data_IF_790418882364
#
_entry.id   IF_790418882364
#
_cell.length_a   1.000
_cell.length_b   1.000
_cell.length_c   1.000
_cell.angle_alpha   90.00
_cell.angle_beta   90.00
_cell.angle_gamma   90.00
#
_symmetry.space_group_name_H-M   'P 1'
#
loop_
_entity.id
_entity.type
_entity.pdbx_description
1 polymer ?
#
# COMPACT_ATOMS: atom_id res chain seq x y z
N UNK A 1 -7.75 11.39 -13.23
CA UNK A 1 -7.47 9.94 -12.78
C UNK A 1 -6.96 8.75 -14.01
N UNK A 2 -7.72 8.98 -14.84
CA UNK A 2 -7.06 7.71 -15.77
C UNK A 2 -6.00 7.71 -16.22
N UNK A 3 -5.27 8.74 -16.30
CA UNK A 3 -3.63 8.73 -16.54
C UNK A 3 -2.86 7.92 -15.38
N UNK A 4 -3.23 8.34 -14.13
CA UNK A 4 -2.67 7.85 -12.56
C UNK A 4 -2.77 6.81 -13.15
N UNK A 5 -4.28 6.00 -13.16
CA UNK A 5 -4.27 4.41 -12.73
C UNK A 5 -3.53 3.99 -13.80
N UNK A 6 -3.09 4.45 -15.29
CA UNK A 6 -2.34 3.61 -16.08
C UNK A 6 -0.90 3.89 -15.65
N UNK A 7 -0.81 5.43 -15.26
CA UNK A 7 1.10 4.63 -14.51
C UNK A 7 1.22 3.65 -13.24
N UNK A 8 -0.23 3.84 -12.75
CA UNK A 8 0.22 2.92 -11.24
C UNK A 8 0.00 1.62 -11.85
N UNK A 9 -0.25 0.86 -12.84
CA UNK A 9 -0.58 0.12 -13.37
C UNK A 9 0.83 -0.49 -14.03
N UNK A 10 1.22 0.53 -14.87
CA UNK A 10 2.39 0.22 -15.18
C UNK A 10 3.96 0.04 -14.34
N UNK A 11 3.71 0.87 -13.47
CA UNK A 11 4.99 0.93 -12.55
C UNK A 11 4.61 -0.20 -11.55
N UNK A 12 3.72 -0.52 -10.76
CA UNK A 12 3.41 -2.11 -9.95
C UNK A 12 3.92 -3.52 -10.98
N UNK A 13 3.18 -3.21 -12.29
CA UNK A 13 3.92 -4.10 -13.67
C UNK A 13 5.71 -4.49 -13.60
N UNK A 14 5.97 -3.09 -13.89
CA UNK A 14 7.43 -3.07 -13.52
C UNK A 14 7.85 -3.80 -12.44
N UNK A 15 7.73 -3.28 -11.34
CA UNK A 15 8.51 -3.04 -9.81
C UNK A 15 8.63 -4.97 -9.08
N UNK A 16 7.11 -5.25 -9.94
CA UNK A 16 6.74 -6.79 -9.17
C UNK A 16 7.43 -7.58 -10.28
N UNK A 17 8.04 -7.21 -11.53
CA UNK A 17 9.07 -8.08 -12.96
C UNK A 17 7.57 -8.77 -13.58
N UNK A 18 5.92 -8.27 -13.88
CA UNK A 18 5.28 -8.52 -14.39
C UNK A 18 4.37 -9.55 -13.98
N UNK A 19 4.72 -9.59 -12.48
CA UNK A 19 4.11 -10.49 -11.52
C UNK A 19 2.31 -9.69 -11.50
N UNK A 20 2.13 -8.41 -10.96
CA UNK A 20 1.20 -7.80 -10.96
C UNK A 20 0.96 -7.30 -12.38
N UNK A 21 -0.63 -7.51 -12.56
CA UNK A 21 -1.16 -7.26 -13.84
C UNK A 21 -2.55 -6.71 -13.69
N UNK A 22 -2.91 -5.27 -13.53
CA UNK A 22 -3.81 -5.20 -12.99
C UNK A 22 -4.56 -4.68 -14.41
N UNK A 23 -5.66 -5.08 -14.33
CA UNK A 23 -6.96 -4.54 -15.60
C UNK A 23 -8.10 -3.76 -14.62
N UNK A 24 -8.40 -2.50 -15.39
CA UNK A 24 -9.41 -2.07 -15.07
C UNK A 24 -10.82 -2.77 -15.52
N UNK A 25 -11.78 -3.46 -14.68
CA UNK A 25 -12.51 -4.13 -15.19
C UNK A 25 -13.60 -3.48 -16.01
N UNK A 26 -14.00 -2.59 -14.61
CA UNK A 26 -15.06 -1.48 -14.80
C UNK A 26 -14.41 0.03 -14.38
N UNK A 27 -15.14 1.03 -14.87
CA UNK A 27 -14.88 2.35 -14.65
C UNK A 27 -16.37 3.19 -14.51
N UNK A 28 -16.60 3.69 -13.34
CA UNK A 28 -17.80 4.40 -12.63
C UNK A 28 -17.41 5.78 -12.46
N UNK A 29 -17.92 6.20 -13.14
CA UNK A 29 -17.86 8.12 -13.02
C UNK A 29 -19.11 8.18 -12.47
N UNK A 30 -19.14 8.32 -10.51
CA UNK A 30 -19.69 8.69 -9.88
C UNK A 30 -20.23 10.17 -9.79
N UNK A 31 -21.20 10.75 -9.83
CA UNK A 31 -21.89 11.99 -9.42
C UNK A 31 -22.05 12.21 -7.44
N UNK A 32 -21.29 11.49 -6.89
CA UNK A 32 -21.48 11.11 -5.46
C UNK A 32 -20.14 11.79 -4.44
N UNK A 33 -20.87 12.85 -3.36
CA UNK A 33 -20.38 13.58 -2.48
C UNK A 33 -20.25 12.06 -1.27
N UNK A 34 -19.34 11.44 -1.05
CA UNK A 34 -19.54 10.25 0.27
C UNK A 34 -19.68 10.91 1.38
N UNK A 35 -21.08 10.42 2.32
CA UNK A 35 -21.17 10.98 3.78
C UNK A 35 -19.46 10.63 4.55
N UNK A 36 -20.03 11.55 5.41
CA UNK A 36 -18.82 11.85 6.69
C UNK A 36 -19.43 10.66 7.46
N UNK A 37 -18.92 10.10 8.67
CA UNK A 37 -19.12 9.67 9.78
C UNK A 37 -20.11 9.89 10.63
N UNK A 38 -20.51 11.61 10.28
CA UNK A 38 -21.45 12.00 10.93
C UNK A 38 -22.94 12.21 10.65
N UNK A 39 -22.78 11.74 9.29
CA UNK A 39 -23.49 11.98 8.32
C UNK A 39 -23.64 13.28 7.12
N UNK A 40 -22.59 14.00 7.98
CA UNK A 40 -22.60 15.55 6.65
C UNK A 40 -22.38 14.81 5.07
N UNK A 41 -22.97 15.19 4.27
CA UNK A 41 -22.17 15.18 2.85
C UNK A 41 -22.25 16.56 2.31
N UNK A 42 -20.91 16.68 1.48
CA UNK A 42 -21.05 18.05 0.88
C UNK A 42 -22.11 17.83 -0.45
N UNK A 43 -22.61 19.07 -0.71
CA UNK A 43 -23.39 19.71 -2.12
C UNK A 43 -22.13 20.54 -2.92
N UNK A 44 -22.22 20.20 -4.26
CA UNK A 44 -20.96 21.00 -5.19
C UNK A 44 -21.18 22.37 -4.93
N UNK A 45 -22.31 23.14 -4.14
CA UNK A 45 -22.03 24.30 -3.88
C UNK A 45 -20.64 24.50 -2.65
N UNK A 46 -21.62 23.67 -1.70
CA UNK A 46 -20.47 23.41 -0.57
C UNK A 46 -19.25 23.34 -0.51
N UNK A 47 -19.06 21.96 -1.37
CA UNK A 47 -17.68 22.03 -1.33
C UNK A 47 -16.75 23.05 -1.90
N UNK A 48 -17.29 23.73 -2.93
CA UNK A 48 -17.02 25.02 -3.57
C UNK A 48 -16.70 25.74 -2.51
N UNK A 49 -17.39 26.68 -1.74
CA UNK A 49 -17.75 26.83 -0.87
C UNK A 49 -16.10 26.71 0.03
N UNK A 50 -16.13 25.48 0.77
CA UNK A 50 -15.18 25.15 1.74
C UNK A 50 -14.35 25.18 1.50
N UNK A 51 -13.53 24.78 -0.43
CA UNK A 51 -12.55 25.03 -0.73
C UNK A 51 -12.03 26.49 -1.04
N UNK A 52 -12.81 27.39 -1.38
CA UNK A 52 -12.58 28.74 -1.61
C UNK A 52 -11.92 29.25 0.20
N UNK A 53 -12.81 28.83 0.69
CA UNK A 53 -12.27 29.40 2.49
C UNK A 53 -11.42 28.63 3.26
N UNK A 54 -10.90 27.39 2.59
CA UNK A 54 -10.34 26.74 3.15
C UNK A 54 -10.96 26.50 4.70
N UNK A 55 -12.06 26.34 4.82
CA UNK A 55 -12.68 26.17 5.84
C UNK A 55 -13.80 24.01 5.41
N UNK A 56 -13.13 23.13 5.47
CA UNK A 56 -13.86 21.69 5.37
C UNK A 56 -14.32 21.30 6.86
N UNK A 57 -15.50 20.57 6.44
CA UNK A 57 -16.24 19.82 7.45
C UNK A 57 -15.48 19.23 8.42
N UNK A 58 -16.04 19.17 9.71
CA UNK A 58 -15.11 18.56 10.38
C UNK A 58 -16.06 17.31 11.41
N UNK A 59 -16.63 16.05 11.54
CA UNK A 59 -14.98 15.43 11.09
C UNK A 59 -15.03 14.77 9.85
N UNK A 60 -13.76 15.02 9.20
CA UNK A 60 -13.08 14.42 8.11
C UNK A 60 -13.94 13.38 6.95
N UNK A 61 -13.45 12.47 8.04
CA UNK A 61 -13.52 10.79 7.86
C UNK A 61 -14.74 10.53 7.19
N UNK A 62 -14.38 9.93 5.90
CA UNK A 62 -15.70 9.32 5.21
C UNK A 62 -16.47 7.93 6.16
N UNK A 63 -17.79 8.10 5.85
CA UNK A 63 -18.53 6.53 6.45
C UNK A 63 -18.20 5.79 4.86
N UNK A 64 -16.98 4.81 5.40
CA UNK A 64 -17.26 3.76 4.85
C UNK A 64 -18.34 2.51 4.30
N UNK A 65 -18.92 2.51 5.27
CA UNK A 65 -19.99 1.32 5.40
C UNK A 65 -21.63 2.13 4.34
N UNK A 66 -21.67 3.46 3.87
CA UNK A 66 -21.80 4.05 3.31
C UNK A 66 -21.75 3.97 2.12
N UNK A 67 -19.93 4.22 2.00
CA UNK A 67 -19.57 4.17 0.28
C UNK A 67 -19.24 2.24 0.07
N UNK A 68 -19.76 1.45 0.64
CA UNK A 68 -19.65 -0.23 0.24
C UNK A 68 -20.60 -1.01 0.27
N UNK A 69 -21.82 0.33 0.81
CA UNK A 69 -23.32 -0.39 0.54
C UNK A 69 -23.84 0.75 -1.03
N UNK A 70 -23.23 1.80 -1.06
CA UNK A 70 -23.37 2.87 -2.15
C UNK A 70 -23.51 2.30 -3.59
N UNK A 71 -22.18 1.34 -3.64
CA UNK A 71 -21.69 0.67 -4.86
C UNK A 71 -21.87 -0.97 -5.10
N UNK A 72 -22.76 -1.27 -4.00
CA UNK A 72 -22.82 -2.63 -3.88
C UNK A 72 -21.78 -3.61 -3.90
N UNK A 73 -20.38 -2.70 -2.95
CA UNK A 73 -19.06 -3.69 -3.22
C UNK A 73 -18.96 -5.19 -3.09
N UNK A 74 -19.59 -5.76 -1.90
CA UNK A 74 -19.54 -7.02 -1.28
C UNK A 74 -20.27 -7.59 -2.32
N UNK A 75 -21.89 -7.31 -2.68
CA UNK A 75 -22.19 -8.03 -3.43
C UNK A 75 -21.82 -8.41 -4.90
N UNK A 76 -20.93 -7.30 -5.35
CA UNK A 76 -20.57 -7.58 -6.82
C UNK A 76 -19.06 -8.34 -6.54
N UNK A 77 -18.52 -8.30 -5.12
CA UNK A 77 -17.27 -9.22 -4.88
C UNK A 77 -17.66 -10.18 -5.11
N UNK A 78 -18.62 -10.75 -4.14
CA UNK A 78 -19.23 -12.27 -4.24
C UNK A 78 -19.79 -12.70 -5.51
N UNK A 79 -20.14 -11.77 -6.63
CA UNK A 79 -20.30 -12.39 -8.07
C UNK A 79 -18.88 -12.64 -8.87
N UNK A 80 -17.65 -12.20 -8.03
CA UNK A 80 -16.36 -12.33 -8.93
C UNK A 80 -16.38 -10.80 -9.74
N UNK A 81 -16.78 -10.51 -9.67
CA UNK A 81 -16.83 -9.24 -10.51
C UNK A 81 -15.50 -7.76 -10.27
N UNK A 82 -14.86 -8.07 -9.44
CA UNK A 82 -13.55 -7.51 -9.22
C UNK A 82 -12.27 -8.22 -7.73
N UNK A 83 -11.49 -7.90 -8.06
CA UNK A 83 -10.50 -8.45 -6.65
C UNK A 83 -10.17 -7.21 -5.97
N UNK A 84 -10.27 -6.12 -5.94
CA UNK A 84 -9.77 -4.85 -5.52
C UNK A 84 -10.49 -3.24 -6.34
N UNK A 85 -11.02 -2.33 -5.28
CA UNK A 85 -11.17 -1.29 -5.82
C UNK A 85 -10.73 -0.05 -5.70
N UNK A 86 -10.29 0.81 -6.46
CA UNK A 86 -9.90 1.86 -6.24
C UNK A 86 -10.60 3.35 -6.51
N UNK A 87 -10.95 4.06 -5.17
CA UNK A 87 -11.31 5.22 -4.73
C UNK A 87 -10.63 6.48 -5.46
N UNK A 88 -10.76 6.95 -6.61
CA UNK A 88 -10.04 8.71 -6.66
C UNK A 88 -11.25 9.44 -6.82
N UNK A 89 -10.82 10.07 -5.36
CA UNK A 89 -11.94 11.08 -4.76
C UNK A 89 -10.72 12.69 -4.93
N UNK A 90 -11.39 13.37 -4.43
CA UNK A 90 -11.27 14.91 -4.55
C UNK A 90 -10.54 15.21 -3.06
N UNK A 91 -9.77 15.86 -3.29
CA UNK A 91 -9.13 15.97 -1.66
C UNK A 91 -10.06 16.36 -0.44
N UNK A 92 -9.90 15.96 0.80
CA UNK A 92 -10.81 16.35 2.20
C UNK A 92 -12.34 15.21 1.25
N UNK A 93 -12.38 14.36 1.14
CA UNK A 93 -13.05 13.14 0.81
C UNK A 93 -12.93 12.24 1.75
N UNK A 94 -12.27 12.11 3.04
CA UNK A 94 -11.96 11.96 4.43
C UNK A 94 -11.67 10.07 4.31
N UNK A 95 -11.11 9.54 2.93
CA UNK A 95 -10.73 8.18 2.86
C UNK A 95 -9.39 8.51 3.70
N UNK A 96 -9.10 6.60 4.12
CA UNK A 96 -8.03 6.57 4.39
C UNK A 96 -7.09 5.92 3.10
N UNK A 97 -5.42 5.79 2.86
CA UNK A 97 -4.96 5.68 1.70
C UNK A 97 -5.89 4.19 1.33
N UNK A 98 -5.67 3.11 2.25
CA UNK A 98 -6.07 1.97 1.90
C UNK A 98 -7.11 1.33 3.14
N UNK A 99 -7.93 0.28 2.87
CA UNK A 99 -8.80 -0.03 3.67
C UNK A 99 -9.54 -1.54 2.99
N UNK A 100 -9.59 -2.50 4.36
CA UNK A 100 -9.79 -3.81 3.96
C UNK A 100 -11.31 -3.99 4.72
N UNK A 101 -11.85 -4.83 3.09
CA UNK A 101 -12.99 -5.03 3.76
C UNK A 101 -13.53 -6.63 3.57
N UNK A 102 -14.29 -7.17 4.64
CA UNK A 102 -14.84 -8.25 4.16
C UNK A 102 -14.45 -9.77 5.72
N UNK A 103 -14.75 -10.86 5.86
CA UNK A 103 -14.60 -11.49 6.76
C UNK A 103 -13.23 -11.82 7.02
N UNK A 104 -12.82 -11.72 8.07
CA UNK A 104 -11.38 -11.57 8.72
C UNK A 104 -10.34 -10.29 8.16
N UNK A 105 -10.68 -9.75 7.86
CA UNK A 105 -9.93 -8.17 7.87
C UNK A 105 -9.61 -8.34 8.46
N UNK A 106 -8.19 -7.62 8.23
CA UNK A 106 -6.94 -6.81 9.33
C UNK A 106 -6.72 -5.70 8.83
N UNK A 107 -6.42 -4.84 9.46
CA UNK A 107 -5.44 -3.57 9.77
C UNK A 107 -5.05 -3.65 8.30
N UNK A 108 -5.11 -2.21 7.53
CA UNK A 108 -4.22 -2.46 5.90
C UNK A 108 -4.29 -0.61 6.05
N UNK A 109 -3.17 -0.11 6.79
CA UNK A 109 -3.03 1.23 7.13
C UNK A 109 -4.29 1.93 7.35
N UNK A 110 -5.38 1.08 8.50
CA UNK A 110 -6.30 1.37 8.55
C UNK A 110 -7.30 0.51 9.42
N UNK A 111 -8.12 0.97 10.14
CA UNK A 111 -9.16 -0.37 10.93
C UNK A 111 -9.90 -0.84 9.59
N UNK A 112 -10.40 -2.22 9.69
CA UNK A 112 -11.12 -3.02 8.46
C UNK A 112 -12.62 -2.14 8.37
N UNK A 113 -13.26 -2.81 7.63
CA UNK A 113 -14.78 -1.68 7.58
C UNK A 113 -15.49 -2.41 8.16
N UNK A 114 -16.37 -2.42 8.99
CA UNK A 114 -17.44 -2.66 10.34
C UNK A 114 -18.21 -2.91 9.68
N UNK A 115 -19.06 -3.88 9.41
CA UNK A 115 -20.27 -4.76 9.21
C UNK A 115 -20.20 -5.43 8.17
N UNK A 116 -19.49 -5.53 7.19
CA UNK A 116 -19.01 -6.62 6.20
C UNK A 116 -18.30 -8.15 6.51
N UNK A 117 -18.92 -8.19 7.33
CA UNK A 117 -18.09 -9.61 7.59
C UNK A 117 -19.53 -10.85 6.92
N UNK A 118 -20.19 -10.11 6.63
CA UNK A 118 -20.79 -11.20 5.37
C UNK A 118 -20.32 -11.45 3.70
N UNK A 119 -19.25 -10.43 3.59
CA UNK A 119 -18.44 -11.00 2.52
C UNK A 119 -17.93 -12.33 2.79
N UNK A 120 -17.64 -13.56 2.04
CA UNK A 120 -17.03 -14.40 2.00
C UNK A 120 -15.33 -14.79 2.31
N UNK A 121 -14.71 -13.49 1.70
CA UNK A 121 -13.50 -13.29 1.36
C UNK A 121 -12.87 -11.54 1.82
N UNK A 122 -11.56 -11.26 1.38
CA UNK A 122 -11.03 -10.37 1.57
C UNK A 122 -10.70 -9.63 0.48
N UNK A 123 -11.54 -7.62 0.60
CA UNK A 123 -10.50 -7.23 -1.03
C UNK A 123 -10.31 -5.83 -0.27
N UNK A 124 -9.65 -5.27 -0.72
CA UNK A 124 -8.73 -3.89 -0.72
C UNK A 124 -9.07 -2.95 -1.04
N UNK A 125 -9.79 -1.79 -0.55
CA UNK A 125 -10.42 -0.02 -1.35
C UNK A 125 -8.98 0.81 -0.96
N UNK A 126 -8.45 0.86 -2.19
CA UNK A 126 -7.38 1.86 -2.18
C UNK A 126 -8.40 3.10 -3.03
N UNK A 127 -7.96 3.84 -2.11
CA UNK A 127 -8.08 5.75 -1.89
C UNK A 127 -7.23 6.64 -2.39
N UNK A 128 -7.47 7.10 -3.67
CA UNK A 128 -6.26 8.06 -4.17
C UNK A 128 -6.89 9.34 -4.45
N UNK A 129 -5.51 10.47 -4.08
CA UNK A 129 -6.58 12.04 -4.31
C UNK A 129 -6.04 11.99 -5.70
N UNK A 130 -6.98 12.49 -6.71
CA UNK A 130 -6.69 13.16 -8.26
C UNK A 130 -6.01 14.16 -8.22
N UNK A 131 -5.09 15.03 -7.06
CA UNK A 131 -5.07 15.95 -7.34
C UNK A 131 -3.19 15.76 -6.84
N UNK A 132 -2.89 14.60 -6.50
CA UNK A 132 -1.66 14.29 -6.26
C UNK A 132 -1.27 13.24 -7.40
N UNK A 133 0.07 12.96 -7.75
CA UNK A 133 1.08 11.85 -8.29
C UNK A 133 0.69 10.50 -8.06
N UNK A 134 1.32 9.85 -9.44
CA UNK A 134 1.12 8.51 -9.28
C UNK A 134 2.45 8.03 -7.83
N UNK A 135 3.36 8.76 -7.49
CA UNK A 135 4.19 8.57 -6.13
C UNK A 135 3.31 8.58 -5.28
N UNK A 136 2.33 9.06 -4.99
CA UNK A 136 1.66 9.33 -3.52
C UNK A 136 0.89 7.82 -3.79
N UNK A 137 0.28 7.53 -5.09
CA UNK A 137 -0.56 6.18 -4.85
C UNK A 137 0.54 4.80 -4.74
N UNK A 138 1.80 4.88 -5.24
CA UNK A 138 2.88 4.15 -4.61
C UNK A 138 3.05 4.31 -3.24
N UNK A 139 2.94 5.00 -2.70
CA UNK A 139 2.74 5.27 -0.90
C UNK A 139 1.89 4.58 -0.16
N UNK A 140 0.46 4.82 -0.75
CA UNK A 140 -0.41 3.99 -0.36
C UNK A 140 -0.13 2.45 -0.17
N UNK A 141 0.46 1.79 -1.81
CA UNK A 141 0.65 0.75 -1.87
C UNK A 141 1.41 0.21 -0.74
N UNK A 142 2.80 0.80 -0.62
CA UNK A 142 3.64 0.63 0.47
C UNK A 142 3.09 -0.02 1.67
N UNK A 143 2.43 1.28 2.29
CA UNK A 143 1.71 0.69 3.16
C UNK A 143 1.17 -0.54 3.34
N UNK A 144 -0.13 -0.46 1.81
CA UNK A 144 -0.56 -2.20 2.21
C UNK A 144 0.29 -2.94 1.75
N UNK A 145 1.30 -2.94 1.55
CA UNK A 145 2.38 -4.20 1.83
C UNK A 145 3.62 -4.19 3.09
N UNK A 146 3.66 -3.41 3.69
CA UNK A 146 3.75 -3.04 5.12
C UNK A 146 2.91 -3.88 6.05
N UNK A 147 1.59 -3.73 5.94
CA UNK A 147 0.52 -4.20 6.53
C UNK A 147 0.54 -5.53 6.52
N UNK A 148 0.04 -6.08 5.15
CA UNK A 148 0.23 -7.28 4.44
C UNK A 148 1.21 -7.96 5.12
N UNK A 149 2.38 -8.11 4.99
CA UNK A 149 3.66 -8.74 4.64
C UNK A 149 4.13 -8.84 6.83
N UNK A 150 3.42 -7.65 7.46
CA UNK A 150 3.26 -7.29 8.89
C UNK A 150 2.12 -8.64 9.45
N UNK A 151 1.41 -8.96 8.99
CA UNK A 151 0.47 -10.08 9.35
C UNK A 151 0.79 -10.97 8.77
N UNK A 152 1.56 -11.45 7.67
CA UNK A 152 2.10 -12.76 7.45
C UNK A 152 2.97 -13.13 8.22
N UNK A 153 3.93 -12.59 8.73
CA UNK A 153 4.97 -12.38 9.86
C UNK A 153 4.68 -12.88 11.21
N UNK A 154 3.34 -12.14 11.68
CA UNK A 154 3.06 -11.53 12.84
C UNK A 154 3.22 -12.43 14.10
N UNK A 155 3.31 -13.73 13.64
CA UNK A 155 3.27 -15.25 14.42
C UNK A 155 4.57 -15.61 13.93
N UNK A 156 5.23 -15.67 13.62
CA UNK A 156 6.60 -15.31 13.34
C UNK A 156 8.08 -15.27 14.35
N UNK A 157 8.64 -16.19 15.09
CA UNK A 157 9.65 -15.80 16.26
C UNK A 157 10.72 -15.10 15.49
N UNK A 158 11.48 -13.91 16.47
CA UNK A 158 12.15 -12.91 15.46
C UNK A 158 13.50 -13.42 14.59
N UNK A 159 13.91 -14.58 15.23
CA UNK A 159 14.54 -15.26 14.00
C UNK A 159 13.86 -15.87 12.57
N UNK A 160 12.93 -16.08 12.18
CA UNK A 160 12.35 -16.41 11.35
C UNK A 160 11.08 -15.48 10.41
N UNK A 161 11.14 -14.43 11.51
CA UNK A 161 10.45 -12.55 10.85
C UNK A 161 11.14 -12.22 9.91
N UNK A 162 10.93 -12.55 8.61
CA UNK A 162 12.04 -12.22 7.17
C UNK A 162 11.38 -10.92 7.03
N UNK A 163 10.19 -10.56 7.33
CA UNK A 163 9.86 -8.78 6.76
C UNK A 163 10.06 -8.08 8.58
N UNK A 164 10.57 -8.48 9.29
CA UNK A 164 11.36 -7.27 10.42
C UNK A 164 12.96 -7.22 9.82
N UNK A 165 13.78 -8.26 9.52
CA UNK A 165 14.62 -8.44 8.42
C UNK A 165 14.73 -7.32 7.47
N UNK A 166 13.53 -7.62 6.62
CA UNK A 166 13.62 -6.81 4.98
C UNK A 166 13.73 -5.38 5.07
N UNK A 167 12.80 -5.02 6.50
CA UNK A 167 12.12 -3.44 6.79
C UNK A 167 13.24 -2.82 7.53
N UNK A 168 14.46 -3.36 7.84
CA UNK A 168 15.80 -2.68 8.64
C UNK A 168 16.00 -1.58 7.81
N UNK A 169 16.47 -0.81 8.25
CA UNK A 169 17.50 0.42 7.78
C UNK A 169 18.52 1.01 9.29
N UNK A 170 19.50 1.99 8.89
CA UNK A 170 20.85 1.99 9.70
C UNK A 170 20.37 2.87 10.89
N UNK A 171 19.20 3.61 10.80
CA UNK A 171 19.09 4.26 12.14
C UNK A 171 18.71 3.57 13.32
N UNK A 172 17.72 2.49 13.14
CA UNK A 172 17.59 1.27 13.71
C UNK A 172 18.21 0.12 14.01
N UNK A 173 19.07 -0.43 12.93
CA UNK A 173 19.55 -1.42 13.11
C UNK A 173 21.06 -0.77 12.33
N UNK A 174 21.93 -0.10 13.64
CA UNK A 174 23.40 0.04 12.65
C UNK A 174 24.46 -0.71 12.18
N UNK A 175 24.74 -0.76 10.76
CA UNK A 175 25.30 -1.70 10.27
C UNK A 175 24.83 -2.61 9.25
N UNK A 176 23.41 -2.89 9.46
CA UNK A 176 22.97 -4.08 9.32
C UNK A 176 21.68 -3.96 8.34
N UNK A 177 22.04 -2.54 7.95
CA UNK A 177 20.65 -2.27 7.30
C UNK A 177 20.39 -3.24 5.76
N UNK A 178 19.15 -3.52 5.43
CA UNK A 178 18.19 -4.21 4.31
C UNK A 178 17.52 -3.16 3.10
N UNK A 179 16.65 -3.18 3.30
CA UNK A 179 15.70 -2.76 2.30
C UNK A 179 15.07 -1.23 2.72
N UNK A 180 14.88 -1.24 3.94
CA UNK A 180 14.08 0.01 4.74
C UNK A 180 12.59 -0.46 4.57
N UNK A 181 11.58 0.77 4.71
CA UNK A 181 10.28 0.86 4.65
C UNK A 181 10.01 2.03 3.46
N UNK A 182 8.53 2.12 3.47
CA UNK A 182 8.36 2.88 2.28
C UNK A 182 8.60 4.48 3.05
N UNK A 183 8.86 4.62 4.35
CA UNK A 183 9.01 5.76 5.07
C UNK A 183 10.93 6.09 4.61
N UNK A 184 11.13 5.03 4.95
CA UNK A 184 12.82 5.34 5.36
C UNK A 184 13.04 4.57 4.62
N UNK A 185 14.38 4.78 3.47
CA UNK A 185 15.40 4.30 3.18
C UNK A 185 16.77 3.56 3.57
N UNK A 186 17.76 2.85 3.42
CA UNK A 186 18.39 1.52 3.79
C UNK A 186 19.43 3.50 5.42
N UNK A 187 19.63 4.26 4.52
CA UNK A 187 20.56 5.81 5.42
C UNK A 187 19.76 6.35 6.11
N UNK A 188 17.70 6.57 5.91
CA UNK A 188 17.27 7.56 6.52
C UNK A 188 17.64 7.58 7.76
N UNK A 189 17.29 9.13 8.03
CA UNK A 189 17.43 9.48 9.55
C UNK A 189 16.28 10.18 10.06
N UNK A 190 15.23 10.17 9.31
CA UNK A 190 13.71 10.80 9.64
C UNK A 190 12.68 10.85 8.65
N UNK A 191 11.97 10.52 8.87
CA UNK A 191 10.58 10.46 7.94
C UNK A 191 11.28 11.37 6.63
N UNK A 192 10.84 10.25 5.33
CA UNK A 192 10.62 10.49 3.71
C UNK A 192 12.25 10.88 3.69
N UNK A 193 13.32 10.70 4.20
CA UNK A 193 14.54 11.38 4.41
C UNK A 193 15.28 10.07 3.10
N UNK A 194 14.82 10.32 1.78
CA UNK A 194 14.97 9.68 0.75
C UNK A 194 16.20 10.20 0.10
N UNK A 195 16.42 11.41 0.32
CA UNK A 195 17.65 12.46 -0.59
C UNK A 195 18.74 12.37 -0.09
N UNK A 196 18.61 11.66 1.39
CA UNK A 196 19.96 11.62 2.07
C UNK A 196 21.23 10.81 1.24
N UNK A 197 22.41 11.54 1.41
CA UNK A 197 23.56 11.63 0.81
C UNK A 197 24.83 10.90 1.34
N UNK A 198 24.11 10.27 2.80
CA UNK A 198 25.21 9.44 3.58
C UNK A 198 25.26 8.24 3.33
N UNK A 199 26.41 7.51 3.14
CA UNK A 199 26.01 6.41 2.67
C UNK A 199 26.68 4.78 4.05
N UNK A 200 26.04 3.89 3.54
CA UNK A 200 25.57 3.02 4.74
C UNK A 200 26.04 1.79 4.29
N UNK A 201 26.55 0.49 4.69
CA UNK A 201 25.85 -0.77 4.34
C UNK A 201 24.54 -1.15 4.33
N UNK A 202 24.35 -1.87 3.28
CA UNK A 202 23.33 -2.62 3.59
C UNK A 202 23.21 -3.85 2.27
N UNK A 203 22.50 -4.77 2.84
CA UNK A 203 22.69 -5.97 1.81
C UNK A 203 20.87 -5.86 1.20
N UNK A 204 20.54 -5.00 0.98
CA UNK A 204 19.53 -4.75 -0.22
C UNK A 204 19.34 -5.88 -1.14
N UNK A 205 20.29 -6.02 -1.76
CA UNK A 205 20.28 -6.91 -3.42
C UNK A 205 20.51 -8.17 -3.10
N UNK A 206 20.71 -8.55 -1.33
CA UNK A 206 20.45 -9.83 -1.24
C UNK A 206 19.19 -10.61 -1.46
N UNK A 207 18.18 -9.85 -1.35
CA UNK A 207 16.62 -10.38 -2.05
C UNK A 207 16.21 -10.55 -3.18
N UNK A 208 17.41 -10.10 -3.92
CA UNK A 208 17.37 -10.52 -5.33
C UNK A 208 17.40 -12.15 -4.90
N UNK A 209 18.20 -12.65 -4.05
CA UNK A 209 19.15 -13.92 -3.76
C UNK A 209 17.79 -14.74 -3.54
N UNK A 210 16.83 -14.44 -2.66
CA UNK A 210 15.74 -14.86 -2.01
C UNK A 210 15.13 -16.66 -2.42
N UNK A 211 15.58 -17.34 -0.98
CA UNK A 211 15.59 -17.25 0.15
C UNK A 211 17.27 -17.32 0.48
N UNK A 212 18.05 -17.45 -0.56
CA UNK A 212 20.03 -17.54 -0.11
C UNK A 212 20.35 -17.29 0.81
N UNK A 213 19.99 -15.48 1.03
CA UNK A 213 20.03 -14.49 1.56
C UNK A 213 21.41 -14.81 2.28
N UNK A 214 22.94 -14.44 1.20
CA UNK A 214 23.96 -14.92 1.51
C UNK A 214 24.81 -13.57 2.92
N UNK A 215 24.21 -12.58 2.89
CA UNK A 215 24.98 -11.55 3.96
C UNK A 215 25.66 -10.54 2.83
N UNK A 216 25.84 -10.41 1.48
CA UNK A 216 26.37 -9.43 0.68
C UNK A 216 26.04 -7.97 1.36
N UNK A 217 27.14 -7.16 2.24
CA UNK A 217 26.79 -5.94 2.14
C UNK A 217 27.60 -5.17 1.59
N UNK A 218 26.71 -4.31 1.03
CA UNK A 218 27.52 -3.11 0.55
C UNK A 218 27.36 -1.92 0.71
N UNK A 219 28.49 -0.74 0.16
CA UNK A 219 28.21 0.75 0.39
C UNK A 219 26.71 1.41 -0.37
N UNK A 220 25.64 1.75 0.16
CA UNK A 220 24.82 2.25 -0.99
C UNK A 220 24.01 3.91 0.02
N UNK A 221 24.17 4.22 -0.95
CA UNK A 221 23.52 5.89 -0.88
C UNK A 221 21.74 5.98 -1.63
N UNK A 222 21.45 7.49 -1.49
CA UNK A 222 20.07 7.98 -2.59
C UNK A 222 20.34 8.20 -3.66
N UNK A 223 21.08 7.29 -4.60
CA UNK A 223 21.97 7.36 -5.82
C UNK A 223 21.27 6.20 -6.12
N UNK A 224 21.44 5.49 -5.24
CA UNK A 224 21.22 3.71 -5.40
C UNK A 224 19.37 3.26 -5.84
N UNK A 225 18.36 4.65 -5.08
CA UNK A 225 17.15 4.32 -5.07
C UNK A 225 16.30 5.89 -5.63
N UNK A 226 17.39 6.78 -6.29
CA UNK A 226 16.30 7.65 -7.49
C UNK A 226 16.95 9.14 -6.35
N UNK A 227 17.80 9.57 -5.31
CA UNK A 227 18.14 10.86 -5.40
C UNK A 227 17.44 11.71 -4.56
N UNK A 228 16.54 11.18 -3.91
CA UNK A 228 15.45 11.56 -2.91
C UNK A 228 14.42 11.45 -3.94
N UNK A 229 13.68 10.96 -5.33
CA UNK A 229 12.61 11.38 -5.75
C UNK A 229 11.80 9.84 -5.30
N UNK A 230 10.38 10.36 -4.61
CA UNK A 230 9.88 9.61 -4.28
C UNK A 230 9.05 8.20 -4.85
N UNK A 231 8.90 8.32 -6.17
CA UNK A 231 8.51 7.53 -6.84
C UNK A 231 9.21 6.81 -7.37
N UNK A 232 10.75 6.82 -7.68
CA UNK A 232 12.01 6.06 -7.68
C UNK A 232 12.02 5.48 -6.68
N UNK A 233 12.10 6.06 -5.75
CA UNK A 233 12.50 5.36 -4.23
C UNK A 233 11.45 4.13 -3.84
N UNK A 234 10.26 4.30 -4.16
CA UNK A 234 8.88 3.41 -3.95
C UNK A 234 9.20 1.98 -5.00
N UNK A 235 9.76 2.57 -5.97
CA UNK A 235 9.54 1.41 -6.93
C UNK A 235 11.10 0.50 -6.90
N UNK A 236 11.94 1.56 -6.43
CA UNK A 236 13.20 0.58 -5.93
C UNK A 236 12.90 -0.53 -4.97
N UNK A 237 12.39 0.04 -4.30
CA UNK A 237 11.99 -0.78 -2.43
C UNK A 237 10.95 -1.90 -3.03
N UNK A 238 9.94 -1.92 -3.91
CA UNK A 238 8.67 -2.54 -4.09
C UNK A 238 9.78 -4.00 -4.74
N UNK A 239 10.78 -2.99 -6.08
CA UNK A 239 11.17 -4.47 -6.93
C UNK A 239 12.25 -5.37 -6.08
N UNK A 240 12.47 -4.96 -4.66
CA UNK A 240 13.48 -5.86 -3.93
C UNK A 240 12.19 -6.62 -3.36
N UNK A 241 11.07 -6.94 -3.27
CA UNK A 241 10.37 -7.95 -2.42
C UNK A 241 10.12 -9.47 -3.36
N UNK A 242 10.81 -10.46 -2.63
CA UNK A 242 10.70 -11.80 -3.25
C UNK A 242 9.65 -12.21 -4.27
N UNK A 243 10.25 -12.85 -5.17
CA UNK A 243 9.40 -13.26 -6.20
C UNK A 243 9.46 -14.94 -7.11
N UNK A 244 9.95 -15.72 -5.99
CA UNK A 244 11.04 -16.34 -6.08
C UNK A 244 9.78 -17.82 -5.93
N UNK A 245 9.83 -19.32 -6.26
CA UNK A 245 8.85 -20.28 -6.14
C UNK A 245 9.76 -20.65 -4.80
N UNK A 246 8.87 -21.68 -4.01
CA UNK A 246 9.11 -22.39 -3.02
C UNK A 246 8.81 -21.72 -1.38
N UNK A 247 8.91 -22.03 -0.25
CA UNK A 247 8.44 -21.90 0.77
C UNK A 247 9.59 -21.27 1.58
N UNK A 248 9.43 -20.53 2.61
CA UNK A 248 10.30 -20.43 3.72
C UNK A 248 9.81 -20.54 4.91
N UNK A 249 9.89 -21.38 5.91
CA UNK A 249 9.13 -20.96 7.74
C UNK A 249 7.60 -21.13 7.08
N UNK A 250 7.52 -21.59 6.64
CA UNK A 250 5.64 -21.89 5.91
C UNK A 250 4.91 -20.66 5.17
N UNK A 251 5.82 -19.74 5.09
CA UNK A 251 5.57 -18.58 3.86
C UNK A 251 5.99 -18.70 2.44
N UNK A 252 5.36 -18.53 1.71
CA UNK A 252 5.80 -18.30 0.13
C UNK A 252 6.60 -17.29 -0.18
N UNK A 253 7.85 -17.81 -1.05
CA UNK A 253 8.57 -16.83 -1.49
C UNK A 253 8.57 -16.32 -2.55
N UNK A 254 7.30 -16.26 -3.19
CA UNK A 254 6.40 -15.10 -3.53
C UNK A 254 5.47 -13.80 -2.43
N UNK A 255 6.19 -13.17 -1.77
CA UNK A 255 5.70 -12.18 -1.26
C UNK A 255 4.62 -11.55 -1.91
N UNK A 256 4.79 -11.17 -3.30
CA UNK A 256 3.71 -10.62 -4.33
C UNK A 256 2.12 -11.45 -3.82
N UNK A 257 2.29 -12.82 -3.89
CA UNK A 257 0.93 -13.62 -4.05
C UNK A 257 0.12 -12.65 -2.36
N UNK A 258 0.86 -12.87 -1.40
CA UNK A 258 -0.08 -12.32 -0.56
C UNK A 258 -0.85 -10.73 -0.28
N UNK A 259 0.00 -9.82 -0.69
CA UNK A 259 0.43 -8.12 -1.18
C UNK A 259 -1.27 -8.62 -2.58
N UNK A 260 -1.05 -9.03 -3.24
CA UNK A 260 -2.16 -9.13 -4.23
C UNK A 260 -3.33 -9.63 -3.78
N UNK A 261 -3.23 -10.85 -3.47
CA UNK A 261 -4.31 -11.59 -2.60
C UNK A 261 -4.34 -11.48 -1.76
N UNK A 262 -5.35 -10.83 -0.42
CA UNK A 262 -4.95 -11.21 0.92
C UNK A 262 -5.39 -12.26 1.32
N UNK A 263 -6.41 -12.71 0.50
CA UNK A 263 -6.68 -13.95 1.38
C UNK A 263 -6.13 -15.06 1.58
N UNK A 264 -5.07 -15.26 0.51
CA UNK A 264 -3.93 -16.06 1.28
C UNK A 264 -3.23 -15.73 2.67
N UNK A 265 -3.24 -14.97 2.93
CA UNK A 265 -2.66 -14.19 4.15
C UNK A 265 -3.55 -15.33 5.49
N UNK A 266 -2.94 -15.75 6.33
CA UNK A 266 -3.37 -16.95 7.06
C UNK A 266 -4.04 -15.73 8.39
N UNK A 267 -5.12 -16.35 9.21
CA UNK A 267 -5.75 -16.12 10.11
C UNK A 267 -4.80 -16.27 11.68
#
# INVERSE_FOLDING_TARGET
PDRLAQQYIADLAEASGGYVRYQIVERIAADWFPPKVDGFAYTPESFVRAWRTRQFHQPDRVDYQAQVRAFELVERYERGEFDEVWFFSFPYAGDYESTMVGRGAFWCNSPPVAGTERCSGRFVIMAFNYERGVDCMLENYGHRVESIMSRVFERHPPEQNLWQLFTRYDLTHPGQAQCGNVHFAPNSVRDYDWGNRRTVLSACDDWYTFPHLPGRFRPVSCDEWGGGDMRLHHLWWLAHLPRTTGETYGVSNNWWQYVVNPNLVPD
#
